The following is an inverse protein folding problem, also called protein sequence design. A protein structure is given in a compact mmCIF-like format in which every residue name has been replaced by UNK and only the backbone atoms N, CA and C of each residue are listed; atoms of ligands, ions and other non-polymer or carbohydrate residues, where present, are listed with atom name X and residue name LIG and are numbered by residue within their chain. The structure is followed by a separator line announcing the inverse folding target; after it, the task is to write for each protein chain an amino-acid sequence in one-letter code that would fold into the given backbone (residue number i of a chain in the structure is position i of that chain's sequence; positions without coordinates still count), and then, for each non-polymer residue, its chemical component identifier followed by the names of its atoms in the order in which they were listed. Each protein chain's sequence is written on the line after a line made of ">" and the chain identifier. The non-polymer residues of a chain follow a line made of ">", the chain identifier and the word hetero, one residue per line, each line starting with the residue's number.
data_IF_035927236196
#
_entry.id   IF_035927236196
#
_cell.length_a   1.000
_cell.length_b   1.000
_cell.length_c   1.000
_cell.angle_alpha   90.00
_cell.angle_beta   90.00
_cell.angle_gamma   90.00
#
_symmetry.space_group_name_H-M   'P 1'
#
loop_
_entity.id
_entity.type
_entity.pdbx_description
1 polymer ?
#
# COMPACT_ATOMS: atom_id res chain seq x y z
N UNK A 1 13.61 17.13 -33.24
CA UNK A 1 12.82 16.53 -31.92
C UNK A 1 12.96 17.99 -30.75
N UNK A 2 14.61 17.31 -30.44
CA UNK A 2 15.11 17.94 -29.05
C UNK A 2 14.54 19.70 -29.37
N UNK A 3 14.89 20.45 -30.27
CA UNK A 3 14.53 21.48 -30.83
C UNK A 3 12.92 22.10 -30.62
N UNK A 4 12.22 21.16 -30.86
CA UNK A 4 10.94 21.36 -30.58
C UNK A 4 10.04 20.80 -29.21
N UNK A 5 11.08 20.00 -27.98
CA UNK A 5 10.78 19.85 -27.03
C UNK A 5 11.60 21.06 -26.05
N UNK A 6 13.17 21.74 -26.79
CA UNK A 6 13.20 22.95 -25.97
C UNK A 6 12.53 24.09 -26.43
N UNK A 7 11.57 24.15 -27.76
CA UNK A 7 10.71 25.50 -28.02
C UNK A 7 9.65 25.37 -27.06
N UNK A 8 8.86 23.75 -26.74
CA UNK A 8 7.81 23.82 -26.22
C UNK A 8 8.15 24.38 -24.07
N UNK A 9 9.43 23.68 -23.96
CA UNK A 9 9.36 24.29 -22.69
C UNK A 9 9.86 25.80 -22.60
N UNK A 10 9.92 26.20 -23.55
CA UNK A 10 9.80 27.89 -23.28
C UNK A 10 9.00 28.45 -23.56
N UNK A 11 7.56 27.54 -23.67
CA UNK A 11 5.87 28.10 -24.13
C UNK A 11 5.16 27.89 -23.09
N UNK A 12 5.44 26.44 -22.68
CA UNK A 12 4.02 25.95 -21.39
C UNK A 12 4.59 24.63 -20.66
N UNK A 13 4.66 24.42 -19.61
CA UNK A 13 4.63 23.21 -19.23
C UNK A 13 3.80 21.98 -19.88
N UNK A 14 2.44 22.38 -19.89
CA UNK A 14 1.59 21.39 -20.54
C UNK A 14 2.03 21.43 -22.23
N UNK A 15 2.69 22.06 -22.46
CA UNK A 15 2.62 21.34 -24.42
C UNK A 15 4.01 21.05 -24.12
N UNK A 16 5.20 21.16 -23.20
CA UNK A 16 6.44 20.61 -23.22
C UNK A 16 5.67 19.07 -22.97
N UNK A 17 4.98 18.79 -21.78
CA UNK A 17 3.80 16.91 -21.46
C UNK A 17 3.54 16.49 -22.51
N UNK A 18 2.93 17.09 -23.57
CA UNK A 18 2.22 16.42 -24.12
C UNK A 18 2.90 16.09 -25.90
N UNK A 19 4.06 16.85 -25.46
CA UNK A 19 5.06 16.67 -26.74
C UNK A 19 6.11 15.32 -26.16
N UNK A 20 6.23 15.62 -24.80
CA UNK A 20 7.11 14.07 -24.68
C UNK A 20 6.47 13.18 -24.42
N UNK A 21 5.21 13.15 -24.17
CA UNK A 21 4.13 11.74 -24.17
C UNK A 21 4.41 11.18 -25.75
N UNK A 22 5.09 11.84 -26.48
CA UNK A 22 5.18 11.20 -28.12
C UNK A 22 6.11 10.50 -28.51
N UNK A 23 7.21 10.66 -27.44
CA UNK A 23 8.48 9.88 -27.34
C UNK A 23 8.88 8.48 -27.06
N UNK A 24 9.68 8.21 -27.70
CA UNK A 24 9.99 6.57 -26.96
C UNK A 24 11.05 6.74 -26.06
N UNK A 25 11.39 6.94 -24.63
CA UNK A 25 11.65 7.37 -23.55
C UNK A 25 12.77 6.26 -23.33
N UNK A 26 13.60 4.92 -24.11
CA UNK A 26 14.70 4.64 -24.22
C UNK A 26 15.74 5.72 -24.62
N UNK A 27 15.69 6.21 -25.94
CA UNK A 27 16.53 7.41 -26.52
C UNK A 27 16.48 8.30 -25.94
N UNK A 28 15.11 9.33 -25.69
CA UNK A 28 15.44 10.13 -25.36
C UNK A 28 16.09 10.43 -23.78
N UNK A 29 15.80 9.77 -22.95
CA UNK A 29 16.28 9.90 -21.54
C UNK A 29 17.85 11.00 -21.51
N UNK A 30 18.93 10.68 -21.64
CA UNK A 30 20.03 11.46 -21.69
C UNK A 30 19.80 13.41 -22.20
N UNK A 31 19.26 13.31 -23.07
CA UNK A 31 18.47 14.42 -23.97
C UNK A 31 17.26 15.32 -23.18
N UNK A 32 16.22 14.58 -22.61
CA UNK A 32 15.62 15.09 -21.35
C UNK A 32 15.90 15.83 -20.12
N UNK A 33 17.09 14.57 -19.80
CA UNK A 33 17.90 15.06 -18.66
C UNK A 33 18.51 16.51 -18.74
N UNK A 34 19.27 16.43 -20.05
CA UNK A 34 19.96 17.89 -20.50
C UNK A 34 18.74 18.83 -20.44
N UNK A 35 17.95 19.22 -21.04
CA UNK A 35 16.77 19.65 -21.32
C UNK A 35 16.43 20.11 -19.85
N UNK A 36 16.14 19.44 -19.21
CA UNK A 36 15.00 19.40 -17.80
C UNK A 36 16.55 20.46 -17.15
N UNK A 37 17.70 19.49 -16.76
CA UNK A 37 19.19 20.21 -16.12
C UNK A 37 18.97 21.73 -16.48
N UNK A 38 18.84 22.00 -18.14
CA UNK A 38 18.85 23.88 -18.20
C UNK A 38 18.01 24.65 -18.40
N UNK A 39 16.86 24.11 -17.23
CA UNK A 39 15.96 24.80 -16.94
C UNK A 39 16.22 25.62 -15.13
N UNK A 40 16.64 27.02 -15.36
CA UNK A 40 16.82 27.81 -14.37
C UNK A 40 16.16 27.14 -13.16
N UNK A 41 16.25 27.07 -11.31
CA UNK A 41 15.47 26.99 -10.32
C UNK A 41 14.92 28.13 -10.61
N UNK A 42 15.16 29.29 -11.08
CA UNK A 42 14.32 30.69 -10.78
C UNK A 42 13.09 30.72 -11.35
N UNK A 43 12.99 29.54 -12.42
CA UNK A 43 12.03 30.07 -13.53
C UNK A 43 10.50 29.48 -13.28
N UNK A 44 9.84 30.08 -14.25
CA UNK A 44 8.41 29.79 -13.71
C UNK A 44 7.48 28.16 -14.20
N UNK A 45 8.67 27.92 -15.28
CA UNK A 45 8.55 26.31 -15.31
C UNK A 45 8.77 25.26 -14.30
N UNK A 46 9.61 25.94 -13.41
CA UNK A 46 10.88 24.91 -12.23
C UNK A 46 9.38 24.65 -11.57
N UNK A 47 8.94 25.59 -11.03
CA UNK A 47 7.32 26.32 -10.07
C UNK A 47 5.46 24.82 -10.98
N UNK A 48 5.52 25.47 -12.49
CA UNK A 48 4.48 25.24 -13.02
C UNK A 48 4.89 23.62 -13.54
N UNK A 49 5.78 23.53 -14.26
CA UNK A 49 5.82 21.50 -14.42
C UNK A 49 5.25 20.66 -13.55
N UNK A 50 6.13 20.46 -12.22
CA UNK A 50 5.48 19.26 -11.92
C UNK A 50 3.55 19.59 -11.19
N UNK A 51 3.62 20.95 -11.17
CA UNK A 51 1.72 21.05 -10.91
C UNK A 51 0.74 20.83 -11.97
N UNK A 52 1.36 20.91 -13.50
CA UNK A 52 0.84 20.91 -14.53
C UNK A 52 1.08 18.98 -15.14
N UNK A 53 2.00 18.78 -14.23
CA UNK A 53 1.98 17.15 -14.76
C UNK A 53 1.34 16.62 -13.91
N UNK A 54 0.96 17.20 -12.61
CA UNK A 54 0.28 16.31 -11.19
C UNK A 54 -1.14 17.14 -11.55
N UNK A 55 -1.71 17.72 -12.34
CA UNK A 55 -2.88 18.26 -12.87
C UNK A 55 -3.21 17.36 -13.86
N UNK A 56 -2.47 16.92 -14.59
CA UNK A 56 -2.87 16.12 -15.91
C UNK A 56 -2.83 14.85 -15.24
N UNK A 57 -2.01 14.07 -14.42
CA UNK A 57 -2.35 12.87 -13.38
C UNK A 57 -3.67 13.07 -13.02
N UNK A 58 -3.94 13.87 -12.12
CA UNK A 58 -5.02 13.92 -11.28
C UNK A 58 -6.21 14.27 -12.14
N UNK A 59 -6.47 14.65 -13.36
CA UNK A 59 -7.15 15.05 -14.08
C UNK A 59 -7.83 13.96 -14.81
N UNK A 60 -6.60 12.91 -15.34
CA UNK A 60 -6.60 11.69 -15.67
C UNK A 60 -7.39 10.61 -14.58
N UNK A 61 -6.58 11.02 -13.33
CA UNK A 61 -7.29 10.18 -12.22
C UNK A 61 -8.53 10.22 -11.46
N UNK A 62 -8.67 11.33 -11.69
CA UNK A 62 -10.57 11.78 -10.99
C UNK A 62 -11.69 11.51 -12.00
N UNK A 63 -11.46 11.74 -13.38
CA UNK A 63 -12.05 11.29 -14.35
C UNK A 63 -12.20 9.16 -14.26
N UNK A 64 -11.73 8.65 -13.20
CA UNK A 64 -11.85 7.27 -12.80
C UNK A 64 -12.89 7.46 -11.78
N UNK A 65 -12.99 8.37 -10.52
CA UNK A 65 -14.01 8.48 -9.49
C UNK A 65 -15.18 8.62 -10.02
N UNK A 66 -15.51 9.20 -11.34
CA UNK A 66 -16.54 9.42 -11.64
C UNK A 66 -16.87 9.25 -12.78
N UNK A 67 -17.48 7.99 -13.13
CA UNK A 67 -17.79 7.41 -14.66
C UNK A 67 -18.67 7.92 -15.40
N UNK A 68 -19.40 8.87 -14.76
CA UNK A 68 -20.74 9.73 -15.31
C UNK A 68 -20.27 11.48 -15.78
N UNK A 69 -19.29 11.21 -16.94
CA UNK A 69 -19.58 12.06 -17.97
C UNK A 69 -18.06 12.00 -18.75
N UNK A 70 -17.70 11.56 -19.81
CA UNK A 70 -16.81 11.35 -20.84
C UNK A 70 -17.56 11.43 -22.41
N UNK A 71 -17.49 12.47 -23.44
CA UNK A 71 -17.99 12.76 -24.28
C UNK A 71 -18.16 11.16 -25.14
N UNK A 72 -19.24 11.16 -25.87
CA UNK A 72 -19.24 9.70 -26.97
C UNK A 72 -18.29 10.99 -28.32
N UNK A 73 -17.38 9.82 -27.90
CA UNK A 73 -16.64 10.10 -29.67
C UNK A 73 -17.05 8.36 -30.25
N UNK A 74 -18.26 8.30 -30.28
CA UNK A 74 -18.80 7.26 -31.77
C UNK A 74 -18.24 7.49 -32.87
N UNK A 75 -17.55 6.63 -33.89
CA UNK A 75 -17.89 7.11 -35.28
C UNK A 75 -19.32 7.28 -35.64
N UNK A 76 -18.96 7.69 -37.34
CA UNK A 76 -20.71 7.76 -37.90
C UNK A 76 -20.83 6.32 -38.61
N UNK A 77 -22.14 5.70 -37.82
CA UNK A 77 -22.43 4.53 -39.04
C UNK A 77 -22.36 4.58 -40.44
N UNK A 78 -21.93 3.98 -40.75
CA UNK A 78 -21.89 3.29 -42.33
C UNK A 78 -23.52 2.61 -42.69
N UNK A 79 -23.88 3.42 -43.66
CA UNK A 79 -25.05 3.41 -44.21
C UNK A 79 -25.27 1.68 -44.82
N UNK A 80 -25.97 1.06 -44.55
CA UNK A 80 -26.30 -0.01 -44.86
C UNK A 80 -26.91 -0.03 -46.53
N UNK A 81 -26.65 -0.99 -47.74
CA UNK A 81 -27.35 -0.96 -48.66
C UNK A 81 -27.82 -2.80 -49.11
N UNK A 82 -28.83 -3.05 -48.90
CA UNK A 82 -29.32 -4.21 -48.86
C UNK A 82 -28.97 -4.93 -50.04
N UNK A 83 -29.45 -6.72 -50.13
CA UNK A 83 -30.35 -7.28 -50.35
C UNK A 83 -30.16 -8.88 -50.61
N UNK A 84 -31.01 -9.78 -50.07
CA UNK A 84 -30.33 -11.40 -50.84
C UNK A 84 -31.29 -12.10 -49.34
N UNK A 85 -32.07 -13.41 -49.83
CA UNK A 85 -33.05 -14.24 -49.14
C UNK A 85 -32.60 -14.93 -47.52
N UNK A 86 -33.26 -15.77 -47.00
CA UNK A 86 -32.85 -16.25 -46.25
C UNK A 86 -32.96 -17.88 -46.16
N UNK A 87 -31.78 -18.33 -45.23
CA UNK A 87 -31.51 -19.89 -45.82
C UNK A 87 -31.10 -20.35 -44.41
N UNK A 88 -31.60 -21.25 -43.85
CA UNK A 88 -32.20 -21.64 -42.34
C UNK A 88 -30.40 -21.88 -41.96
N UNK A 89 -29.93 -21.58 -40.97
CA UNK A 89 -28.72 -22.21 -39.91
C UNK A 89 -28.62 -21.36 -39.00
N UNK A 90 -29.18 -20.80 -38.65
CA UNK A 90 -29.07 -19.22 -38.03
C UNK A 90 -28.84 -19.30 -35.77
N UNK A 91 -28.94 -20.69 -35.38
CA UNK A 91 -28.87 -21.01 -33.49
C UNK A 91 -27.55 -21.15 -33.33
N UNK A 92 -26.94 -21.80 -34.28
CA UNK A 92 -25.30 -21.81 -33.74
C UNK A 92 -24.33 -20.90 -34.05
N UNK A 93 -24.42 -20.22 -35.25
CA UNK A 93 -24.14 -19.24 -35.33
C UNK A 93 -24.74 -17.44 -34.27
N UNK A 94 -25.70 -17.48 -34.52
CA UNK A 94 -25.93 -16.52 -33.19
C UNK A 94 -25.48 -16.44 -31.57
N UNK A 95 -25.27 -18.07 -31.17
CA UNK A 95 -24.62 -18.31 -30.15
C UNK A 95 -23.66 -18.19 -30.39
N UNK A 96 -22.52 -18.45 -31.13
CA UNK A 96 -21.41 -18.39 -31.70
C UNK A 96 -20.89 -17.03 -31.60
N UNK A 97 -22.08 -15.52 -32.49
CA UNK A 97 -21.50 -14.53 -32.51
C UNK A 97 -21.73 -13.78 -30.84
N UNK A 98 -22.90 -14.31 -30.18
CA UNK A 98 -22.53 -14.30 -28.43
C UNK A 98 -21.62 -14.55 -27.66
N UNK A 99 -20.90 -15.46 -28.05
CA UNK A 99 -19.66 -15.78 -27.21
C UNK A 99 -18.99 -14.98 -27.59
N UNK A 100 -18.37 -15.06 -28.97
CA UNK A 100 -17.16 -14.14 -29.80
C UNK A 100 -17.82 -12.41 -28.88
N UNK A 101 -18.80 -11.92 -29.02
CA UNK A 101 -18.87 -10.95 -28.14
C UNK A 101 -18.71 -10.69 -26.90
N UNK A 102 -19.01 -11.34 -26.36
CA UNK A 102 -18.90 -11.44 -25.04
C UNK A 102 -17.38 -11.55 -24.68
N UNK A 103 -16.78 -12.29 -25.13
CA UNK A 103 -15.33 -12.46 -25.12
C UNK A 103 -14.14 -11.54 -25.62
N UNK A 104 -14.96 -10.70 -26.58
CA UNK A 104 -13.96 -9.70 -26.56
C UNK A 104 -14.84 -8.18 -26.07
N UNK A 105 -16.08 -8.83 -25.16
CA UNK A 105 -15.96 -7.50 -24.43
C UNK A 105 -15.19 -7.83 -23.26
N UNK A 106 -15.19 -8.58 -22.48
CA UNK A 106 -14.14 -9.42 -21.17
C UNK A 106 -12.92 -9.03 -21.42
N UNK A 107 -12.58 -9.01 -23.12
CA UNK A 107 -10.53 -8.83 -23.51
C UNK A 107 -10.89 -7.71 -23.62
N UNK A 108 -11.31 -6.61 -23.82
CA UNK A 108 -11.54 -5.28 -24.36
C UNK A 108 -11.35 -4.55 -22.26
N UNK A 109 -11.94 -5.12 -21.32
CA UNK A 109 -11.67 -5.29 -20.22
C UNK A 109 -11.02 -5.15 -19.15
N UNK A 110 -9.75 -6.49 -19.80
CA UNK A 110 -8.77 -7.31 -19.43
C UNK A 110 -7.72 -6.24 -19.71
N UNK A 111 -7.96 -6.26 -20.93
CA UNK A 111 -6.85 -5.45 -21.59
C UNK A 111 -6.82 -3.49 -21.26
N UNK A 112 -7.64 -3.80 -20.91
CA UNK A 112 -8.53 -1.58 -20.24
C UNK A 112 -7.08 -1.62 -19.15
N UNK A 113 -7.55 -2.83 -18.12
CA UNK A 113 -6.85 -2.92 -16.95
C UNK A 113 -5.43 -2.95 -17.28
N UNK A 114 -4.76 -4.10 -17.71
CA UNK A 114 -3.38 -4.11 -18.33
C UNK A 114 -2.31 -2.84 -18.67
N UNK A 115 -3.56 -2.14 -19.42
CA UNK A 115 -2.74 -1.15 -19.97
C UNK A 115 -2.85 0.55 -19.28
N UNK A 116 -3.76 -0.23 -18.01
CA UNK A 116 -3.88 1.41 -17.39
C UNK A 116 -2.62 1.06 -16.30
N UNK A 117 -2.12 -0.15 -15.49
CA UNK A 117 -1.13 -0.26 -14.84
C UNK A 117 0.08 -0.26 -15.35
N UNK A 118 0.44 -0.86 -16.66
CA UNK A 118 1.25 -0.09 -17.42
C UNK A 118 1.44 1.66 -17.63
N UNK A 119 1.03 2.08 -17.76
CA UNK A 119 0.62 3.38 -17.71
C UNK A 119 1.04 4.26 -16.64
N UNK A 120 0.55 3.37 -15.21
CA UNK A 120 0.68 3.96 -13.46
C UNK A 120 1.93 3.60 -13.05
N UNK A 121 2.46 2.46 -13.66
CA UNK A 121 3.98 2.09 -13.79
C UNK A 121 4.86 3.19 -13.83
N UNK A 122 4.28 3.45 -15.10
CA UNK A 122 5.88 4.44 -16.14
C UNK A 122 5.17 6.06 -15.71
N UNK A 123 4.38 6.10 -14.90
CA UNK A 123 3.99 7.38 -14.35
C UNK A 123 4.76 7.12 -12.14
N UNK A 124 4.24 6.52 -12.05
CA UNK A 124 5.42 6.18 -10.67
C UNK A 124 6.65 6.64 -10.90
N UNK A 125 7.26 5.36 -11.97
CA UNK A 125 8.70 5.48 -12.22
C UNK A 125 9.05 7.03 -12.64
N UNK A 126 8.01 8.12 -13.55
CA UNK A 126 8.58 9.40 -13.88
C UNK A 126 9.01 10.20 -12.42
N UNK A 127 7.44 9.68 -11.47
CA UNK A 127 7.86 10.46 -10.16
C UNK A 127 9.08 10.73 -9.34
N UNK A 128 9.36 9.33 -9.40
CA UNK A 128 10.53 8.66 -8.48
C UNK A 128 11.98 9.36 -9.50
N UNK A 129 12.27 9.07 -10.42
CA UNK A 129 12.97 9.55 -10.96
C UNK A 129 13.39 11.69 -11.13
N UNK A 130 11.81 12.25 -11.20
CA UNK A 130 12.09 13.85 -10.75
C UNK A 130 12.21 14.08 -9.24
N UNK A 131 11.46 12.97 -8.33
CA UNK A 131 11.85 13.01 -7.19
C UNK A 131 13.55 13.24 -6.72
N UNK A 132 14.04 11.92 -7.24
CA UNK A 132 15.26 12.19 -7.32
C UNK A 132 16.30 13.15 -7.78
N UNK A 133 16.23 13.51 -8.62
CA UNK A 133 16.86 14.99 -9.66
C UNK A 133 16.29 16.18 -8.47
N UNK A 134 15.42 16.43 -7.67
CA UNK A 134 15.58 17.26 -6.43
C UNK A 134 14.06 17.92 -6.94
N UNK A 135 13.41 17.75 -8.15
CA UNK A 135 12.66 19.00 -9.09
C UNK A 135 11.03 18.57 -8.34
N UNK A 136 10.85 17.35 -7.51
CA UNK A 136 9.54 17.70 -7.22
C UNK A 136 9.21 17.65 -5.58
N UNK A 137 9.76 18.01 -4.49
CA UNK A 137 10.15 18.13 -3.34
C UNK A 137 9.10 18.37 -3.19
N UNK A 138 8.13 19.47 -3.54
CA UNK A 138 6.74 20.77 -3.36
C UNK A 138 5.76 19.52 -3.59
N UNK A 139 5.71 18.29 -4.03
CA UNK A 139 4.95 17.24 -4.22
C UNK A 139 4.55 16.37 -3.70
N UNK A 140 5.64 15.85 -2.94
CA UNK A 140 5.72 14.44 -2.09
C UNK A 140 4.36 14.05 -1.59
N UNK A 141 3.71 14.93 -0.33
CA UNK A 141 2.55 14.30 -0.27
C UNK A 141 1.66 13.88 -1.46
N UNK A 142 1.52 14.61 -2.43
CA UNK A 142 0.47 14.15 -3.50
C UNK A 142 1.40 12.72 -4.14
N UNK A 143 2.35 12.57 -4.60
CA UNK A 143 2.97 11.84 -5.15
C UNK A 143 2.78 10.22 -4.24
N UNK A 144 3.21 10.44 -2.81
CA UNK A 144 2.91 9.16 -2.26
C UNK A 144 1.36 8.86 -2.34
N UNK A 145 0.77 9.77 -2.35
CA UNK A 145 -0.97 9.78 -2.18
C UNK A 145 -1.16 8.71 -3.95
N UNK A 146 -0.76 9.43 -4.74
CA UNK A 146 -0.81 8.65 -6.15
C UNK A 146 -0.32 7.30 -5.59
N UNK A 147 0.74 7.26 -5.35
CA UNK A 147 1.35 5.98 -5.46
C UNK A 147 0.44 5.14 -4.24
N UNK A 148 0.12 5.18 -3.39
CA UNK A 148 -1.28 4.68 -2.77
C UNK A 148 -2.59 4.49 -2.83
N UNK A 149 -3.01 4.90 -3.81
CA UNK A 149 -3.74 4.94 -4.57
C UNK A 149 -3.98 4.42 -6.05
N UNK A 150 -2.66 3.95 -6.34
CA UNK A 150 -1.99 3.20 -7.53
C UNK A 150 -2.62 1.43 -7.33
N UNK A 151 -1.39 1.80 -6.15
CA UNK A 151 -1.55 0.29 -5.20
C UNK A 151 -2.55 -0.46 -5.25
N UNK A 152 -3.54 0.19 -4.24
CA UNK A 152 -5.05 -0.10 -3.91
C UNK A 152 -5.89 -0.35 -5.07
N UNK A 153 -5.72 0.02 -6.27
CA UNK A 153 -6.12 -0.32 -7.89
C UNK A 153 -4.93 -1.55 -7.96
N UNK A 154 -4.35 -1.67 -7.85
CA UNK A 154 -3.25 -3.21 -8.48
C UNK A 154 -4.53 -4.24 -7.79
N UNK A 155 -3.94 -3.78 -5.68
CA UNK A 155 -4.65 -5.01 -4.80
C UNK A 155 -6.26 -5.39 -5.46
N UNK A 156 -7.05 -4.03 -6.03
CA UNK A 156 -8.62 -4.51 -6.45
C UNK A 156 -8.48 -5.36 -7.35
N UNK A 157 -7.56 -5.33 -8.66
CA UNK A 157 -7.32 -6.14 -9.44
C UNK A 157 -7.14 -7.58 -9.80
N UNK A 158 -6.25 -7.81 -8.68
CA UNK A 158 -5.82 -9.14 -8.14
C UNK A 158 -6.89 -9.86 -7.92
N UNK A 159 -7.54 -8.85 -6.72
CA UNK A 159 -8.31 -9.44 -5.85
C UNK A 159 -10.15 -9.78 -6.76
N UNK A 160 -10.10 -8.97 -7.83
CA UNK A 160 -10.86 -9.28 -8.85
C UNK A 160 -10.84 -10.16 -9.89
N UNK A 161 -9.07 -10.66 -10.04
CA UNK A 161 -8.87 -11.88 -10.29
C UNK A 161 -9.12 -13.02 -9.71
N UNK A 162 -9.11 -13.09 -8.74
CA UNK A 162 -9.12 -14.77 -7.89
C UNK A 162 -10.61 -15.10 -7.58
N UNK A 163 -11.60 -13.62 -7.39
CA UNK A 163 -12.82 -13.68 -7.39
C UNK A 163 -13.29 -14.33 -8.87
N UNK A 164 -13.03 -14.38 -9.73
CA UNK A 164 -13.38 -14.13 -11.25
C UNK A 164 -14.08 -13.54 -11.86
N UNK A 165 -14.18 -12.12 -11.25
CA UNK A 165 -14.68 -10.97 -12.09
C UNK A 165 -13.92 -10.35 -13.14
N UNK A 166 -12.81 -10.86 -13.06
CA UNK A 166 -11.58 -10.44 -13.74
C UNK A 166 -10.71 -11.95 -14.44
N UNK A 167 -10.61 -12.49 -15.36
CA UNK A 167 -9.92 -13.07 -16.47
C UNK A 167 -8.40 -12.80 -17.35
N UNK A 168 -7.34 -12.61 -16.52
CA UNK A 168 -6.33 -12.48 -17.37
C UNK A 168 -5.68 -13.74 -18.29
N UNK A 169 -5.23 -13.57 -19.33
CA UNK A 169 -4.47 -14.68 -20.02
C UNK A 169 -3.28 -14.47 -19.35
N UNK A 170 -2.55 -15.78 -18.81
CA UNK A 170 -1.71 -16.17 -18.52
C UNK A 170 -0.49 -15.04 -18.79
N UNK A 171 -0.09 -14.58 -20.13
CA UNK A 171 0.57 -13.44 -20.64
C UNK A 171 0.56 -12.43 -19.87
N UNK A 172 -0.54 -11.89 -20.01
CA UNK A 172 -1.55 -10.74 -19.24
C UNK A 172 -1.20 -10.13 -17.79
N UNK A 173 -1.32 -11.53 -17.06
CA UNK A 173 -0.81 -11.55 -16.08
C UNK A 173 0.51 -11.52 -15.43
N UNK A 174 1.22 -12.37 -16.47
CA UNK A 174 2.87 -11.99 -16.11
C UNK A 174 3.40 -10.21 -16.55
N UNK A 175 2.84 -9.69 -17.57
CA UNK A 175 2.77 -8.46 -17.68
C UNK A 175 2.37 -7.63 -16.55
N UNK A 176 0.96 -7.75 -15.45
CA UNK A 176 0.67 -6.71 -14.66
C UNK A 176 1.95 -7.17 -13.55
N UNK A 177 2.46 -8.50 -13.19
CA UNK A 177 3.15 -8.85 -12.33
C UNK A 177 4.23 -8.37 -12.49
N UNK A 178 4.91 -8.05 -13.71
CA UNK A 178 6.40 -7.49 -14.02
C UNK A 178 6.19 -5.95 -13.33
N UNK A 179 4.75 -5.17 -13.81
CA UNK A 179 4.60 -3.99 -13.87
C UNK A 179 4.21 -4.16 -11.96
N UNK A 180 3.90 -4.84 -11.50
CA UNK A 180 3.66 -4.33 -10.17
C UNK A 180 5.23 -4.51 -9.65
N UNK A 181 6.09 -5.70 -9.60
CA UNK A 181 6.95 -5.85 -8.92
C UNK A 181 8.17 -4.29 -9.31
N UNK A 182 8.12 -3.90 -10.59
CA UNK A 182 8.71 -2.50 -10.72
C UNK A 182 8.40 -1.39 -9.77
N UNK A 183 6.98 -1.21 -9.64
CA UNK A 183 6.09 -0.70 -8.85
C UNK A 183 6.31 -0.71 -7.61
N UNK A 184 6.48 -1.96 -6.81
CA UNK A 184 6.66 -2.23 -5.12
C UNK A 184 8.57 -1.45 -5.19
N UNK A 185 9.58 -1.68 -6.35
CA UNK A 185 10.59 -0.76 -5.98
C UNK A 185 10.64 0.30 -6.23
N UNK A 186 9.98 1.04 -7.10
CA UNK A 186 9.76 2.64 -6.90
C UNK A 186 9.15 3.06 -6.20
N UNK A 187 7.95 2.33 -5.47
CA UNK A 187 7.34 2.85 -4.00
C UNK A 187 8.02 2.85 -3.40
N UNK A 188 8.84 1.64 -2.93
CA UNK A 188 10.12 1.85 -1.67
C UNK A 188 11.17 2.96 -1.92
N UNK A 189 11.58 2.87 -2.74
CA UNK A 189 12.43 4.13 -3.24
C UNK A 189 11.76 5.31 -3.12
N UNK A 190 10.56 5.91 -3.19
CA UNK A 190 9.88 7.04 -3.20
C UNK A 190 10.00 7.14 -1.90
N UNK A 191 9.50 6.14 -0.49
CA UNK A 191 9.48 6.53 0.78
C UNK A 191 11.17 6.55 0.98
N UNK A 192 12.21 6.04 0.73
CA UNK A 192 13.78 6.67 1.15
C UNK A 192 13.68 7.88 0.29
N UNK A 193 13.35 8.60 -0.25
CA UNK A 193 13.28 9.53 -0.70
C UNK A 193 12.81 10.83 -0.33
N UNK A 194 11.58 10.62 0.39
CA UNK A 194 10.79 11.54 1.04
C UNK A 194 11.33 11.18 2.77
N UNK A 195 11.35 10.54 2.99
CA UNK A 195 12.23 10.37 3.97
C UNK A 195 13.37 10.80 4.82
N UNK A 196 13.96 10.98 3.30
CA UNK A 196 15.40 11.84 3.50
C UNK A 196 15.19 13.30 4.32
N UNK A 197 14.31 13.93 3.72
CA UNK A 197 13.76 15.43 3.69
C UNK A 197 13.19 15.69 5.19
N UNK A 198 13.40 16.89 5.55
CA UNK A 198 13.42 17.62 7.36
C UNK A 198 11.39 17.76 7.20
N UNK A 199 10.73 18.10 6.33
CA UNK A 199 9.09 18.34 6.00
C UNK A 199 8.86 16.44 5.54
N UNK A 200 8.32 15.75 6.82
CA UNK A 200 7.87 14.72 6.13
C UNK A 200 6.02 14.54 6.16
N UNK A 201 5.47 14.27 5.23
CA UNK A 201 4.19 13.61 4.99
C UNK A 201 4.26 12.19 5.87
N UNK A 202 4.17 12.22 7.04
CA UNK A 202 4.05 10.96 7.46
C UNK A 202 3.13 10.01 7.58
N UNK A 203 1.74 10.52 7.68
CA UNK A 203 0.90 9.74 7.16
C UNK A 203 0.48 9.29 5.63
N UNK A 204 1.09 10.20 4.83
CA UNK A 204 1.38 8.78 3.36
C UNK A 204 2.61 8.29 3.06
N UNK A 205 3.25 8.53 3.65
CA UNK A 205 4.90 7.49 3.78
C UNK A 205 4.02 6.12 4.90
N UNK A 206 3.56 6.54 5.79
CA UNK A 206 2.82 5.25 6.39
C UNK A 206 1.92 4.95 5.84
N UNK A 207 0.72 5.07 5.21
CA UNK A 207 0.21 4.94 4.47
C UNK A 207 0.82 3.68 3.41
N UNK A 208 1.53 4.28 2.28
CA UNK A 208 2.16 3.89 1.10
C UNK A 208 2.79 2.46 1.68
N UNK A 209 3.74 2.59 2.87
CA UNK A 209 3.98 1.48 3.43
C UNK A 209 3.30 0.41 4.02
N UNK A 210 2.07 0.66 4.09
CA UNK A 210 1.39 -0.59 4.48
C UNK A 210 0.66 -0.97 3.35
N UNK A 211 0.40 -0.40 2.30
CA UNK A 211 -0.11 -0.56 1.22
C UNK A 211 0.91 -1.26 0.14
N UNK A 212 1.84 -1.50 0.14
CA UNK A 212 2.79 -2.54 0.16
C UNK A 212 3.35 -3.76 0.41
N UNK A 213 2.72 -3.67 2.07
CA UNK A 213 2.83 -5.09 2.42
C UNK A 213 1.59 -5.83 2.33
N UNK A 214 0.27 -5.07 2.12
CA UNK A 214 -1.03 -5.43 1.86
C UNK A 214 -0.91 -5.78 0.43
N UNK A 215 -0.20 -4.89 -0.98
CA UNK A 215 0.15 -5.51 -1.92
C UNK A 215 0.30 -7.06 -2.18
N UNK A 216 1.56 -7.33 -1.65
CA UNK A 216 2.43 -7.95 -0.98
C UNK A 216 1.20 -9.20 -0.59
N UNK A 217 0.82 -9.34 0.33
CA UNK A 217 -0.30 -9.87 0.82
C UNK A 217 -1.21 -10.82 -0.12
N UNK A 218 -1.87 -9.07 -0.78
CA UNK A 218 -2.78 -10.08 -1.29
C UNK A 218 -2.24 -10.90 -2.98
N UNK A 219 -1.18 -10.48 -3.31
CA UNK A 219 -0.62 -11.26 -4.01
C UNK A 219 0.06 -13.27 -3.90
N UNK A 220 0.38 -12.73 -2.21
CA UNK A 220 0.54 -14.67 -2.14
C UNK A 220 -0.51 -15.12 -1.66
N UNK A 221 -1.79 -14.44 -1.59
CA UNK A 221 -2.98 -15.54 -1.13
C UNK A 221 -3.60 -15.45 -2.41
N UNK A 222 -4.03 -14.81 -3.44
CA UNK A 222 -4.35 -14.70 -4.92
C UNK A 222 -4.19 -15.97 -5.55
N UNK A 223 -2.20 -15.34 -6.12
CA UNK A 223 -1.67 -16.03 -6.71
C UNK A 223 -0.30 -16.62 -6.51
N UNK A 224 -0.24 -16.63 -5.48
CA UNK A 224 0.52 -18.02 -4.82
C UNK A 224 2.39 -17.44 -4.37
N UNK A 225 3.12 -18.07 -3.49
CA UNK A 225 4.41 -17.25 -3.08
C UNK A 225 5.16 -17.26 -3.94
N UNK A 226 5.55 -17.83 -5.12
CA UNK A 226 6.22 -17.26 -6.56
C UNK A 226 6.13 -16.37 -6.52
N UNK A 227 4.76 -15.74 -6.98
CA UNK A 227 4.83 -14.17 -7.32
C UNK A 227 5.20 -13.59 -6.38
N UNK A 228 4.53 -13.67 -4.78
CA UNK A 228 5.03 -12.77 -3.81
C UNK A 228 6.57 -13.01 -3.54
N UNK A 229 7.16 -14.05 -3.32
CA UNK A 229 8.28 -13.91 -3.89
C UNK A 229 9.14 -12.77 -4.44
N UNK A 230 8.94 -12.78 -5.80
CA UNK A 230 9.26 -11.78 -6.90
C UNK A 230 9.23 -10.38 -6.26
N UNK A 231 7.86 -10.28 -5.68
CA UNK A 231 7.77 -8.73 -4.70
C UNK A 231 8.63 -8.37 -3.77
N UNK A 232 9.18 -9.11 -2.93
CA UNK A 232 10.11 -9.24 -1.65
C UNK A 232 11.74 -9.11 -2.56
N UNK A 233 11.87 -9.96 -3.61
CA UNK A 233 12.95 -9.44 -4.25
C UNK A 233 13.29 -8.16 -4.73
N UNK A 234 12.24 -7.68 -5.11
CA UNK A 234 11.73 -5.89 -5.47
C UNK A 234 12.39 -5.08 -4.41
N UNK A 235 11.54 -5.49 -3.37
CA UNK A 235 11.42 -4.84 -1.71
C UNK A 235 12.94 -4.82 -1.30
N UNK A 236 13.41 -6.02 -0.76
CA UNK A 236 14.74 -6.40 -0.34
C UNK A 236 15.83 -4.69 0.15
N UNK A 237 16.04 -4.45 -1.19
CA UNK A 237 16.44 -2.94 -0.85
C UNK A 237 15.87 -2.35 0.01
N UNK A 238 14.98 -1.75 0.13
CA UNK A 238 14.10 -0.91 0.52
C UNK A 238 13.62 -1.06 2.01
N UNK A 239 13.52 -2.33 2.49
CA UNK A 239 12.74 -2.70 3.83
C UNK A 239 13.59 -1.94 4.91
N UNK A 240 14.65 -1.06 5.30
CA UNK A 240 15.01 -0.80 6.44
C UNK A 240 13.86 0.92 6.44
N UNK A 241 14.25 1.33 4.82
CA UNK A 241 12.78 2.74 4.70
C UNK A 241 11.50 2.46 4.96
N UNK A 242 11.10 1.28 4.83
CA UNK A 242 9.74 0.56 4.97
C UNK A 242 9.69 0.84 6.93
N UNK A 243 10.70 0.36 7.15
CA UNK A 243 10.84 -0.05 8.88
C UNK A 243 10.32 1.33 9.12
N UNK A 244 11.37 2.37 8.68
CA UNK A 244 11.12 3.87 9.38
C UNK A 244 9.98 3.93 8.93
N UNK A 245 8.96 3.84 7.83
CA UNK A 245 8.03 4.58 7.78
C UNK A 245 6.64 3.41 8.29
N UNK A 246 6.81 2.78 9.22
CA UNK A 246 5.88 1.88 9.51
C UNK A 246 5.35 2.59 11.09
N UNK A 247 6.22 2.79 11.81
CA UNK A 247 6.01 3.39 13.61
C UNK A 247 7.10 4.50 13.86
N UNK A 248 8.45 4.34 13.27
CA UNK A 248 9.15 5.37 14.02
C UNK A 248 9.03 7.15 13.28
N UNK A 249 8.05 6.98 12.04
CA UNK A 249 7.53 8.32 11.43
C UNK A 249 6.45 8.85 12.63
N UNK A 250 5.97 8.69 13.57
CA UNK A 250 4.86 8.88 14.63
C UNK A 250 5.90 9.27 15.57
N UNK A 251 7.06 9.15 15.95
CA UNK A 251 7.57 9.18 17.34
C UNK A 251 8.40 10.58 17.08
N UNK A 252 8.55 11.32 15.69
CA UNK A 252 9.62 11.91 15.53
C UNK A 252 9.44 13.46 15.67
N UNK A 253 7.89 13.95 15.70
CA UNK A 253 7.82 15.19 15.96
C UNK A 253 7.25 15.66 17.18
N UNK A 254 8.37 16.91 17.38
CA UNK A 254 8.25 17.45 18.55
C UNK A 254 6.95 17.56 19.61
N UNK A 255 7.35 16.78 21.02
CA UNK A 255 6.79 16.90 21.68
C UNK A 255 5.67 18.47 22.28
N UNK A 256 5.36 18.91 21.24
CA UNK A 256 4.80 20.49 22.03
C UNK A 256 3.36 20.80 20.78
N UNK A 257 2.66 19.23 20.80
CA UNK A 257 1.10 19.38 20.52
C UNK A 257 0.67 18.61 21.39
N UNK A 258 -0.21 18.90 22.64
CA UNK A 258 -1.18 18.38 23.20
C UNK A 258 -1.27 17.27 23.14
N UNK A 259 -0.66 16.18 23.88
CA UNK A 259 -0.94 14.69 23.76
C UNK A 259 -1.77 14.25 23.64
N UNK A 260 -2.75 14.51 23.50
CA UNK A 260 -4.44 14.15 23.85
C UNK A 260 -4.91 14.50 22.19
N UNK A 261 -4.79 14.88 21.38
CA UNK A 261 -5.28 15.28 20.17
C UNK A 261 -4.31 14.58 18.95
N UNK A 262 -2.64 14.46 19.91
CA UNK A 262 -2.21 13.32 18.81
C UNK A 262 -2.47 11.91 19.20
N UNK A 263 -2.63 11.38 20.20
CA UNK A 263 -2.79 9.70 19.88
C UNK A 263 -4.34 9.72 19.32
N UNK A 264 -5.47 10.66 19.49
CA UNK A 264 -7.00 10.60 18.74
C UNK A 264 -6.62 10.66 17.55
N UNK A 265 -6.09 11.39 17.07
CA UNK A 265 -5.48 11.57 15.27
C UNK A 265 -4.72 10.27 14.76
N UNK A 266 -4.54 10.13 15.23
CA UNK A 266 -3.57 8.88 14.49
C UNK A 266 -4.25 7.55 15.03
N UNK A 267 -5.19 7.71 16.31
CA UNK A 267 -6.04 6.30 16.12
C UNK A 267 -7.38 6.28 15.42
N UNK A 268 -7.27 7.61 14.91
CA UNK A 268 -8.76 8.05 14.02
C UNK A 268 -7.95 7.83 12.41
N UNK A 269 -7.10 7.89 12.21
CA UNK A 269 -6.33 7.58 10.74
C UNK A 269 -6.12 6.10 10.67
N UNK A 270 -5.40 5.68 11.43
CA UNK A 270 -5.44 4.00 11.28
C UNK A 270 -6.55 3.06 11.35
N UNK A 271 -7.66 3.86 12.20
CA UNK A 271 -9.23 3.24 11.88
C UNK A 271 -9.50 3.42 10.31
N UNK A 272 -9.68 4.36 9.98
CA UNK A 272 -9.63 4.76 8.44
C UNK A 272 -9.01 4.35 7.55
N UNK A 273 -7.64 3.64 7.98
CA UNK A 273 -6.67 2.70 6.49
C UNK A 273 -6.44 1.58 7.39
N UNK A 274 -6.98 1.24 7.73
CA UNK A 274 -6.70 0.07 8.84
C UNK A 274 -5.93 -0.78 7.56
N UNK A 275 -4.33 -1.28 8.10
CA UNK A 275 -3.38 -2.08 7.20
C UNK A 275 -3.99 -3.76 7.46
N UNK A 276 -4.45 -4.22 6.11
CA UNK A 276 -5.36 -5.90 5.86
C UNK A 276 -3.73 -7.01 6.08
N UNK A 277 -2.69 -6.17 5.84
CA UNK A 277 -1.51 -7.26 6.21
C UNK A 277 -1.42 -7.53 7.67
N UNK A 278 -1.12 -6.64 8.78
CA UNK A 278 -1.67 -7.26 10.08
C UNK A 278 -2.57 -7.96 10.80
N UNK A 279 -3.74 -8.13 10.11
CA UNK A 279 -4.67 -9.23 10.30
C UNK A 279 -3.92 -10.12 9.73
N UNK A 280 -3.68 -10.41 8.45
CA UNK A 280 -3.06 -11.76 8.00
C UNK A 280 -1.71 -12.58 8.84
N UNK A 281 -0.83 -10.96 9.34
CA UNK A 281 -0.10 -11.62 10.46
C UNK A 281 -0.66 -11.81 11.84
N UNK A 282 -1.72 -11.35 12.55
CA UNK A 282 -2.18 -12.02 13.22
C UNK A 282 -2.78 -13.19 13.18
N UNK A 283 -3.23 -13.78 12.39
CA UNK A 283 -4.05 -15.02 12.31
C UNK A 283 -2.50 -16.05 11.85
N UNK A 284 -1.54 -15.78 10.94
CA UNK A 284 -0.34 -16.57 10.80
C UNK A 284 -0.10 -16.71 12.38
N UNK A 285 0.44 -16.16 13.65
CA UNK A 285 1.05 -15.99 15.02
C UNK A 285 -0.27 -16.74 15.54
N UNK A 286 -1.34 -16.62 15.54
CA UNK A 286 -2.40 -17.73 16.47
C UNK A 286 -2.13 -19.02 15.37
N UNK A 287 -2.04 -19.56 14.30
CA UNK A 287 -2.18 -20.88 13.71
C UNK A 287 -0.35 -21.44 14.00
N UNK A 288 0.12 -20.34 13.99
CA UNK A 288 1.96 -21.02 14.86
C UNK A 288 1.58 -21.30 16.09
N UNK A 289 0.76 -21.25 16.60
CA UNK A 289 0.61 -21.96 18.02
C UNK A 289 -0.28 -23.16 18.08
N UNK A 290 -1.24 -23.62 17.41
CA UNK A 290 -2.09 -24.32 16.90
C UNK A 290 -1.17 -25.62 16.31
N UNK A 291 -0.56 -25.96 16.76
CA UNK A 291 0.51 -27.07 16.23
C UNK A 291 -0.47 -28.21 15.49
N UNK A 292 -1.35 -28.62 16.09
CA UNK A 292 -2.67 -29.43 16.10
C UNK A 292 -3.74 -29.64 14.93
N UNK A 293 -3.83 -28.57 14.53
CA UNK A 293 -4.80 -28.41 13.67
C UNK A 293 -4.67 -28.58 11.79
N UNK A 294 -4.76 -29.19 11.09
CA UNK A 294 -4.51 -29.99 9.87
C UNK A 294 -5.43 -29.17 9.12
N UNK A 295 -6.26 -28.03 9.65
CA UNK A 295 -7.62 -27.58 8.71
C UNK A 295 -6.90 -25.92 8.27
N UNK A 296 -6.70 -26.12 7.01
CA UNK A 296 -6.45 -24.98 5.99
C UNK A 296 -5.57 -24.19 6.46
N UNK A 297 -4.51 -24.76 5.62
CA UNK A 297 -2.49 -24.49 5.80
C UNK A 297 -2.56 -23.16 4.92
N UNK A 298 -3.03 -22.13 5.86
CA UNK A 298 -2.38 -20.44 5.07
C UNK A 298 -1.09 -20.44 5.19
N UNK A 299 -0.56 -21.04 4.28
CA UNK A 299 0.76 -20.64 3.44
C UNK A 299 1.42 -19.58 3.29
N UNK A 300 1.96 -18.83 3.74
CA UNK A 300 1.93 -17.26 3.44
C UNK A 300 3.56 -17.25 3.69
N UNK A 301 4.71 -18.09 3.07
CA UNK A 301 6.11 -18.27 3.02
C UNK A 301 7.32 -17.07 2.90
N UNK A 302 6.53 -16.17 1.61
CA UNK A 302 7.35 -14.90 1.23
C UNK A 302 6.51 -13.83 2.16
N UNK A 303 5.30 -13.76 2.69
CA UNK A 303 5.01 -12.45 3.82
C UNK A 303 5.87 -12.98 5.35
N UNK A 304 5.65 -14.63 5.42
CA UNK A 304 6.58 -14.59 6.78
C UNK A 304 7.83 -14.36 6.64
N UNK A 305 8.76 -14.83 5.68
CA UNK A 305 10.13 -14.11 5.47
C UNK A 305 9.98 -12.81 5.55
N UNK A 306 9.39 -12.03 5.04
CA UNK A 306 9.57 -10.66 5.05
C UNK A 306 9.76 -10.12 6.66
N UNK A 307 8.31 -10.50 7.07
CA UNK A 307 7.84 -10.30 8.43
C UNK A 307 9.25 -10.85 9.41
N UNK A 308 9.87 -11.84 9.58
CA UNK A 308 11.02 -12.27 9.98
C UNK A 308 11.92 -11.56 9.58
N UNK A 309 12.34 -11.09 8.15
CA UNK A 309 13.40 -10.01 8.43
C UNK A 309 13.39 -8.74 8.42
N UNK A 310 11.98 -7.81 8.68
CA UNK A 310 11.38 -7.05 9.73
C UNK A 310 12.07 -7.19 11.02
N UNK A 311 11.55 -7.96 11.64
CA UNK A 311 11.44 -8.49 13.08
C UNK A 311 13.50 -8.02 13.43
N UNK A 312 14.14 -9.00 12.66
CA UNK A 312 15.19 -9.19 13.18
C UNK A 312 16.25 -7.60 12.60
N UNK A 313 15.48 -6.82 11.87
CA UNK A 313 16.34 -5.23 11.56
C UNK A 313 15.57 -4.62 12.68
N UNK A 314 14.17 -4.73 13.15
CA UNK A 314 13.92 -3.71 14.49
C UNK A 314 14.48 -4.51 15.96
N UNK A 315 14.49 -5.52 15.80
CA UNK A 315 15.26 -5.92 17.35
C UNK A 315 16.36 -5.17 18.06
N UNK A 316 17.03 -4.71 16.90
CA UNK A 316 18.74 -4.28 17.14
C UNK A 316 18.16 -2.38 18.18
N UNK A 317 16.79 -2.16 17.76
CA UNK A 317 16.85 -0.64 18.01
C UNK A 317 15.70 -0.16 18.93
N UNK A 318 15.85 -0.01 19.71
CA UNK A 318 15.05 0.53 20.93
C UNK A 318 13.40 1.40 20.40
N UNK A 319 14.24 2.55 19.79
CA UNK A 319 13.49 3.30 19.60
C UNK A 319 12.44 3.32 18.13
N UNK A 320 13.20 2.19 17.38
CA UNK A 320 12.34 1.69 16.04
C UNK A 320 11.55 0.29 16.54
N UNK A 321 11.77 -0.07 17.50
CA UNK A 321 10.72 -1.34 18.54
C UNK A 321 9.96 -0.62 18.96
N UNK A 322 10.15 0.57 19.78
CA UNK A 322 9.19 1.47 20.19
C UNK A 322 8.08 2.26 19.24
N UNK A 323 8.20 2.60 18.29
CA UNK A 323 7.65 3.63 17.07
C UNK A 323 6.99 2.04 16.53
N UNK A 324 7.06 1.01 16.27
CA UNK A 324 6.60 0.04 15.47
C UNK A 324 5.06 -0.49 16.40
N UNK A 325 5.86 -0.90 17.50
CA UNK A 325 4.98 -1.62 18.59
C UNK A 325 4.33 -0.64 18.97
N UNK A 326 4.16 0.81 19.17
CA UNK A 326 3.10 1.79 19.61
C UNK A 326 1.93 1.39 18.17
N UNK A 327 2.16 1.41 16.78
CA UNK A 327 1.55 1.64 15.92
C UNK A 327 0.90 -0.03 16.33
N UNK A 328 1.12 -0.89 16.76
CA UNK A 328 0.55 -2.53 16.49
C UNK A 328 -0.35 -2.32 18.22
N UNK A 329 -0.18 -1.51 19.20
CA UNK A 329 -1.04 -1.44 20.00
C UNK A 329 -2.49 0.00 19.95
N UNK A 330 -2.31 0.49 18.94
CA UNK A 330 -2.87 1.44 18.43
C UNK A 330 -3.92 0.42 16.93
N UNK A 331 -3.47 -0.41 16.55
CA UNK A 331 -4.44 -1.25 15.56
C UNK A 331 -4.86 -2.36 16.79
N UNK A 332 -4.08 -2.96 18.00
CA UNK A 332 -4.76 -3.79 18.56
C UNK A 332 -6.36 -2.78 19.55
N UNK A 333 -5.87 -1.64 19.75
CA UNK A 333 -7.13 -0.78 20.24
C UNK A 333 -8.45 -0.74 19.15
N UNK A 334 -7.88 -0.31 17.97
CA UNK A 334 -9.09 -0.48 16.82
C UNK A 334 -9.78 -1.94 16.79
N UNK A 335 -9.14 -3.26 16.46
CA UNK A 335 -9.65 -4.37 16.65
C UNK A 335 -10.45 -4.76 17.82
N UNK A 336 -10.00 -4.57 19.20
CA UNK A 336 -11.20 -3.71 20.40
C UNK A 336 -12.27 -3.40 19.46
N UNK A 337 -12.49 -2.36 19.40
CA UNK A 337 -13.33 -1.20 19.01
C UNK A 337 -14.75 -2.09 17.66
N UNK A 338 -13.80 -2.84 16.84
CA UNK A 338 -14.58 -3.75 15.64
C UNK A 338 -14.99 -5.32 16.56
N UNK A 339 -14.37 -5.90 17.94
CA UNK A 339 -14.78 -7.06 17.91
C UNK A 339 -14.25 -7.85 17.88
N UNK A 340 -13.18 -7.69 17.30
CA UNK A 340 -12.13 -8.73 16.08
C UNK A 340 -11.09 -8.93 17.15
N UNK A 341 -11.26 -9.75 18.39
CA UNK A 341 -10.43 -10.45 19.67
C UNK A 341 -9.34 -11.30 18.97
N UNK A 342 -9.90 -11.80 17.88
CA UNK A 342 -8.67 -13.02 17.70
C UNK A 342 -7.39 -12.18 16.66
N UNK A 343 -8.04 -11.24 16.07
CA UNK A 343 -6.74 -10.16 15.80
C UNK A 343 -6.29 -9.62 17.11
N UNK A 344 -6.78 -8.79 18.13
CA UNK A 344 -6.49 -8.24 19.61
C UNK A 344 -4.96 -9.76 19.79
N UNK A 345 -5.25 -10.65 20.29
CA UNK A 345 -4.59 -11.59 20.80
C UNK A 345 -3.60 -12.44 19.15
N UNK A 346 -3.70 -11.82 18.27
CA UNK A 346 -2.26 -12.04 17.53
C UNK A 346 -1.87 -11.07 17.06
N UNK A 347 -2.12 -10.17 17.07
CA UNK A 347 -1.79 -8.47 17.28
C UNK A 347 -0.44 -8.65 18.23
N UNK A 348 -1.10 -8.97 19.59
CA UNK A 348 -0.04 -9.09 20.75
C UNK A 348 1.06 -9.65 21.13
N UNK A 349 0.44 -11.02 20.66
CA UNK A 349 1.51 -12.06 20.41
C UNK A 349 2.51 -11.72 20.07
N UNK A 350 2.15 -11.24 18.87
CA UNK A 350 3.04 -10.92 17.63
C UNK A 350 4.10 -9.66 18.07
N UNK A 351 3.58 -8.26 18.86
CA UNK A 351 4.13 -7.82 19.34
C UNK A 351 4.79 -8.08 20.72
N UNK A 352 4.34 -9.04 21.54
CA UNK A 352 5.08 -9.64 22.81
C UNK A 352 5.86 -10.56 22.79
N UNK A 353 6.23 -11.90 22.05
CA UNK A 353 6.69 -12.74 22.06
C UNK A 353 7.59 -12.45 20.56
N UNK A 354 7.51 -12.11 19.63
CA UNK A 354 8.17 -11.89 18.03
C UNK A 354 8.92 -11.09 18.03
N UNK A 355 8.55 -9.59 18.65
CA UNK A 355 8.86 -8.21 18.50
C UNK A 355 10.14 -7.86 19.75
N UNK A 356 9.20 -8.29 21.03
CA UNK A 356 10.25 -7.91 21.85
C UNK A 356 11.50 -9.24 22.21
N UNK A 357 10.94 -10.52 22.02
CA UNK A 357 12.20 -11.39 22.38
C UNK A 357 11.43 -12.16 24.12
N UNK A 358 10.50 -11.55 24.62
CA UNK A 358 10.20 -12.49 25.43
C UNK A 358 10.29 -14.20 25.27
N UNK A 359 11.62 -14.87 25.44
CA UNK A 359 11.38 -15.56 26.51
C UNK A 359 11.03 -15.89 27.67
N UNK A 360 10.75 -17.60 27.55
CA UNK A 360 10.04 -17.92 28.69
C UNK A 360 10.86 -17.33 30.53
N UNK A 361 11.72 -16.96 30.28
CA UNK A 361 12.56 -16.48 31.13
C UNK A 361 13.16 -15.68 31.41
N UNK A 362 12.95 -14.54 32.35
CA UNK A 362 14.00 -13.64 33.33
C UNK A 362 14.10 -12.37 32.73
N UNK A 363 13.36 -11.02 32.21
CA UNK A 363 13.17 -9.87 33.17
C UNK A 363 13.37 -8.95 32.44
N UNK A 364 12.29 -7.93 33.10
CA UNK A 364 11.30 -6.39 33.15
C UNK A 364 12.26 -5.62 32.04
N UNK A 365 13.41 -5.97 31.67
CA UNK A 365 14.52 -4.86 31.34
C UNK A 365 13.76 -4.38 29.86
N UNK A 366 12.91 -5.43 28.90
CA UNK A 366 12.89 -5.13 27.83
C UNK A 366 12.05 -4.00 26.58
N UNK A 367 11.08 -3.19 28.55
CA UNK A 367 9.97 -1.84 28.03
C UNK A 367 10.67 -0.70 28.23
N UNK A 368 11.83 -0.91 29.40
CA UNK A 368 11.76 0.64 29.79
C UNK A 368 12.85 1.49 28.87
N UNK A 369 12.74 1.45 27.66
CA UNK A 369 13.44 2.14 26.13
C UNK A 369 12.60 2.42 25.67
N UNK A 370 11.18 2.23 26.30
CA UNK A 370 9.62 1.95 25.23
C UNK A 370 8.53 2.94 25.64
N UNK A 371 8.82 4.45 25.77
CA UNK A 371 7.92 5.32 26.13
C UNK A 371 7.10 5.18 25.74
N UNK A 372 7.11 5.82 24.30
CA UNK A 372 5.76 5.76 23.55
C UNK A 372 4.80 4.56 23.77
N UNK A 373 5.12 3.35 24.01
CA UNK A 373 4.63 2.19 24.03
C UNK A 373 4.01 2.55 25.64
N UNK A 374 4.91 2.52 26.47
CA UNK A 374 4.41 2.48 28.00
C UNK A 374 3.56 3.85 28.07
N UNK A 375 3.54 4.72 26.96
CA UNK A 375 2.03 6.26 27.56
C UNK A 375 0.85 5.42 26.53
N UNK A 376 1.64 4.46 25.51
CA UNK A 376 -0.10 3.73 24.91
C UNK A 376 -1.18 3.13 25.90
N UNK A 377 -0.15 2.20 26.74
CA UNK A 377 -0.86 1.34 27.21
C UNK A 377 -2.40 1.89 28.35
N UNK A 378 -2.42 2.92 29.23
CA UNK A 378 -3.18 3.33 29.79
C UNK A 378 -4.43 3.58 28.44
N UNK A 379 -4.32 3.53 27.45
CA UNK A 379 -5.29 3.47 26.61
C UNK A 379 -6.34 2.41 26.22
N UNK A 380 -5.06 0.93 26.09
CA UNK A 380 -5.52 -0.17 25.31
C UNK A 380 -6.24 -1.32 26.39
N UNK A 381 -5.47 -1.11 28.01
CA UNK A 381 -5.12 -1.79 28.96
C UNK A 381 -6.60 -1.71 29.23
N UNK A 382 -7.31 -0.83 29.94
CA UNK A 382 -8.79 -0.79 30.21
C UNK A 382 -9.53 -1.13 29.60
N UNK A 383 -9.52 -1.30 27.92
CA UNK A 383 -10.17 -0.95 26.52
C UNK A 383 -10.54 -2.70 26.64
N UNK A 384 -9.32 -3.83 27.14
CA UNK A 384 -9.41 -5.16 26.93
C UNK A 384 -10.13 -5.42 28.27
N UNK A 385 -9.88 -4.85 29.44
CA UNK A 385 -10.58 -5.02 30.91
C UNK A 385 -12.30 -4.60 30.65
N UNK A 386 -12.44 -3.78 30.48
CA UNK A 386 -14.11 -3.42 30.39
C UNK A 386 -14.70 -4.27 28.97
N UNK A 387 -14.03 -4.93 28.38
CA UNK A 387 -14.47 -5.35 27.07
C UNK A 387 -14.65 -7.29 27.98
N UNK A 388 -13.78 -7.63 28.69
CA UNK A 388 -13.98 -8.85 29.69
C UNK A 388 -15.16 -8.50 30.17
N UNK A 389 -15.70 -7.41 30.66
CA UNK A 389 -16.34 -7.46 31.99
C UNK A 389 -18.10 -7.72 31.47
N UNK A 390 -18.11 -7.10 29.86
CA UNK A 390 -19.40 -7.34 29.31
C UNK A 390 -19.72 -8.74 28.86
N UNK A 391 -20.74 -9.07 29.49
CA UNK A 391 -21.16 -10.51 29.16
C UNK A 391 -21.36 -11.00 27.29
N UNK A 392 -20.38 -12.02 27.00
CA UNK A 392 -19.87 -12.57 25.79
C UNK A 392 -19.68 -13.73 25.64
N UNK A 393 -19.58 -14.07 24.42
CA UNK A 393 -19.52 -15.43 24.59
C UNK A 393 -17.91 -16.19 25.06
N UNK A 394 -18.21 -17.14 25.24
CA UNK A 394 -16.50 -17.79 26.30
C UNK A 394 -15.38 -17.58 25.58
N UNK A 395 -15.60 -18.33 24.23
CA UNK A 395 -14.40 -18.24 23.11
C UNK A 395 -13.81 -17.04 23.04
N UNK A 396 -14.80 -15.64 23.00
CA UNK A 396 -14.47 -14.69 22.50
C UNK A 396 -13.72 -13.80 23.68
N UNK A 397 -14.25 -14.61 25.25
CA UNK A 397 -13.62 -13.82 26.57
C UNK A 397 -12.19 -14.43 26.49
N UNK A 398 -12.58 -15.59 26.25
CA UNK A 398 -10.76 -16.42 26.15
C UNK A 398 -9.82 -15.79 25.48
N UNK A 399 -9.87 -15.74 24.58
CA UNK A 399 -9.17 -14.41 23.95
C UNK A 399 -8.49 -13.30 24.16
N UNK A 400 -9.86 -12.42 24.81
CA UNK A 400 -9.45 -11.37 25.72
C UNK A 400 -8.03 -11.31 26.95
N UNK A 401 -8.70 -12.25 27.57
CA UNK A 401 -7.86 -12.82 28.85
C UNK A 401 -7.11 -13.48 28.65
N UNK A 402 -6.83 -14.41 27.45
CA UNK A 402 -5.19 -14.62 26.96
C UNK A 402 -4.49 -13.14 26.62
N UNK A 403 -4.98 -12.34 25.77
CA UNK A 403 -4.51 -11.12 25.37
C UNK A 403 -4.35 -9.83 26.67
N UNK A 404 -4.82 -9.62 27.64
CA UNK A 404 -4.88 -9.40 28.70
C UNK A 404 -3.48 -10.07 29.43
N UNK A 405 -3.36 -10.90 29.78
CA UNK A 405 -2.18 -11.77 30.65
C UNK A 405 -0.89 -11.45 29.45
N UNK A 406 -0.63 -10.66 28.21
CA UNK A 406 0.32 -10.69 27.60
C UNK A 406 0.95 -9.10 28.28
N UNK A 407 -0.20 -8.18 28.82
CA UNK A 407 0.10 -7.13 28.55
C UNK A 407 -0.02 -6.60 30.13
N UNK A 408 -0.62 -7.90 30.88
CA UNK A 408 -0.38 -7.40 32.73
C UNK A 408 0.80 -7.36 33.80
N UNK A 409 1.81 -7.88 32.60
CA UNK A 409 2.98 -7.83 33.28
C UNK A 409 3.89 -6.21 33.48
N UNK A 410 3.88 -5.42 32.51
CA UNK A 410 3.68 -4.81 31.97
C UNK A 410 2.88 -3.63 32.71
N UNK A 411 1.35 -3.49 32.23
CA UNK A 411 0.82 -3.00 33.29
C UNK A 411 0.69 -2.60 34.82
N UNK A 412 0.81 -3.85 35.39
CA UNK A 412 1.14 -3.94 36.89
C UNK A 412 2.82 -3.07 36.94
N UNK A 413 3.62 -3.22 36.49
CA UNK A 413 5.07 -2.44 36.79
C UNK A 413 4.82 -1.44 36.69
N UNK A 414 4.14 -0.58 35.12
CA UNK A 414 4.04 0.76 35.13
C UNK A 414 3.49 1.82 36.05
N UNK A 415 2.21 0.98 36.23
CA UNK A 415 1.24 1.68 37.18
C UNK A 415 1.84 2.01 38.57
N UNK A 416 2.29 0.98 39.34
CA UNK A 416 3.08 0.72 40.64
C UNK A 416 4.73 1.56 40.90
N UNK A 417 5.20 1.71 40.05
CA UNK A 417 6.74 2.56 39.38
C UNK A 417 6.85 3.89 39.22
N UNK A 418 5.50 4.48 39.13
CA UNK A 418 5.34 5.78 38.75
C UNK A 418 4.88 6.67 39.75
N UNK A 419 4.80 6.37 40.83
CA UNK A 419 4.14 6.88 41.93
C UNK A 419 4.88 6.96 43.15
#
# INVERSE_FOLDING_TARGET
>A
MEKRLRSSLKTSAEEFLSSAVKSTLKSSKPSLKTIVNSVKPSSDLSSSLPLALLHSILHHTQSFQNPSTSPSNSPPPKRQRGNGPPGSDSDSDQQQHQILASLQGQRSKEGGVLNKVKMLTAILKFMVESTEMGLASHFHERMLKFTSAYLKYAISSFDHHSTGKLQFEDADLKDMILCTKSSTSYAGKLINLVMREASRPLFEAFDLANDLLDLLTTVEITLGSAYASKLVTALNPWIPDLVLALGPCFINNNMEEEEEDSYTSRFNHIKLCFPTWLLTCAKLELHEMDDTSESSHLQLPALKRLRDTIVSLVKGNSKVVDGIGYVLLICSAVCIEKKDYSAVLGLLRFLCVKLLSREEEGEDREWKELDTMLVSLPSIYPMIEREIGEERDEEEVRKLEAARELLLPVWTYHVYETY
#
